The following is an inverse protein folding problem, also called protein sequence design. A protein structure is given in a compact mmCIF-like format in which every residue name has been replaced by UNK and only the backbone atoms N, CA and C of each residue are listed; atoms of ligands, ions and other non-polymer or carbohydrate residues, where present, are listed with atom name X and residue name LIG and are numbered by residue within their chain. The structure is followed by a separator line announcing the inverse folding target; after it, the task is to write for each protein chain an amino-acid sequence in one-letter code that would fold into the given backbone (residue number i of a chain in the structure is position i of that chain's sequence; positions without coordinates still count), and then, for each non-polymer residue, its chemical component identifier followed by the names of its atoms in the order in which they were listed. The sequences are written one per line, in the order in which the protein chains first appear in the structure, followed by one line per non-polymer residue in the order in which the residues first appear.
data_IF_639745542838
#
_entry.id   IF_639745542838
#
_cell.length_a   1.000
_cell.length_b   1.000
_cell.length_c   1.000
_cell.angle_alpha   90.00
_cell.angle_beta   90.00
_cell.angle_gamma   90.00
#
_symmetry.space_group_name_H-M   'P 1'
#
loop_
_entity.id
_entity.type
_entity.pdbx_description
1 polymer ?
#
# COMPACT_ATOMS: atom_id res chain seq x y z
N UNK A 1 -8.75 -36.01 3.14
CA UNK A 1 -7.88 -35.68 4.44
C UNK A 1 -8.68 -34.23 4.67
N UNK A 2 -9.37 -34.19 5.96
CA UNK A 2 -10.18 -32.87 6.35
C UNK A 2 -9.47 -32.28 6.81
N UNK A 3 -8.98 -30.48 6.27
CA UNK A 3 -8.40 -29.61 7.61
C UNK A 3 -8.82 -29.31 8.52
N UNK A 4 -8.17 -28.96 9.67
CA UNK A 4 -8.69 -28.54 11.17
C UNK A 4 -9.20 -26.96 10.92
N UNK A 5 -10.14 -26.72 11.35
CA UNK A 5 -10.96 -25.02 11.04
C UNK A 5 -9.87 -24.30 11.12
N UNK A 6 -8.61 -24.25 11.79
CA UNK A 6 -8.16 -23.23 12.08
C UNK A 6 -6.73 -23.71 11.95
N UNK A 7 -6.45 -24.47 10.97
CA UNK A 7 -5.17 -24.91 9.72
C UNK A 7 -5.30 -23.70 8.68
N UNK A 8 -4.41 -22.77 8.31
CA UNK A 8 -4.88 -22.03 7.23
C UNK A 8 -4.35 -22.68 6.09
N UNK A 9 -4.57 -22.43 4.96
CA UNK A 9 -4.90 -23.14 3.53
C UNK A 9 -4.35 -21.75 2.83
N UNK A 10 -3.12 -21.99 2.04
CA UNK A 10 -2.87 -21.28 0.99
C UNK A 10 -3.40 -21.10 -0.01
N UNK A 11 -4.04 -19.75 -0.53
CA UNK A 11 -4.93 -19.55 -1.54
C UNK A 11 -4.08 -18.10 -2.33
N UNK A 12 -4.25 -18.93 -3.69
CA UNK A 12 -3.86 -17.77 -4.23
C UNK A 12 -2.65 -15.81 -3.69
N UNK A 13 -1.57 -17.50 -2.95
CA UNK A 13 -0.74 -16.64 -2.39
C UNK A 13 -0.69 -15.92 -1.07
N UNK A 14 -2.15 -16.00 -0.29
CA UNK A 14 -2.69 -15.62 0.91
C UNK A 14 -2.67 -16.87 2.11
N UNK A 15 -2.70 -17.06 2.91
CA UNK A 15 -2.87 -17.78 3.84
C UNK A 15 -4.41 -17.39 4.83
N UNK A 16 -5.73 -18.13 4.74
CA UNK A 16 -6.79 -17.71 5.32
C UNK A 16 -7.23 -19.27 5.72
N UNK A 17 -7.50 -19.17 6.93
CA UNK A 17 -8.49 -20.09 7.74
C UNK A 17 -9.66 -19.85 7.68
N UNK A 18 -10.48 -21.23 7.25
CA UNK A 18 -12.03 -20.97 7.56
C UNK A 18 -12.49 -20.19 8.53
N UNK A 19 -11.47 -19.94 9.97
CA UNK A 19 -12.06 -19.33 11.29
C UNK A 19 -11.94 -17.71 10.82
N UNK A 20 -11.25 -17.70 9.86
CA UNK A 20 -10.73 -15.88 9.77
C UNK A 20 -9.52 -15.68 11.22
N UNK A 21 -8.90 -16.98 10.90
CA UNK A 21 -7.36 -16.39 11.76
C UNK A 21 -6.25 -16.28 10.77
N UNK A 22 -6.07 -14.87 11.35
CA UNK A 22 -4.88 -13.31 10.77
C UNK A 22 -3.47 -13.10 10.92
N UNK A 23 -3.24 -14.29 12.14
CA UNK A 23 -1.80 -14.34 12.59
C UNK A 23 -1.12 -14.90 11.70
N UNK A 24 -1.46 -16.04 11.07
CA UNK A 24 -0.10 -16.75 10.04
C UNK A 24 0.09 -16.10 8.83
N UNK A 25 -1.04 -15.22 8.12
CA UNK A 25 -0.82 -14.28 7.34
C UNK A 25 0.46 -13.32 7.64
N UNK A 26 -0.12 -12.54 8.81
CA UNK A 26 0.70 -11.51 9.25
C UNK A 26 2.13 -11.86 9.14
N UNK A 27 2.75 -13.20 9.80
CA UNK A 27 4.14 -13.88 9.59
C UNK A 27 4.42 -13.54 8.27
N UNK A 28 3.66 -14.45 7.62
CA UNK A 28 3.82 -14.37 6.05
C UNK A 28 4.42 -12.99 5.36
N UNK A 29 3.44 -11.85 5.71
CA UNK A 29 4.13 -10.64 5.08
C UNK A 29 5.06 -9.97 5.54
N UNK A 30 5.04 -10.29 7.06
CA UNK A 30 6.50 -9.84 8.14
C UNK A 30 7.69 -10.55 7.33
N UNK A 31 6.92 -11.82 7.04
CA UNK A 31 8.75 -12.89 6.09
C UNK A 31 8.76 -11.94 4.97
N UNK A 32 7.83 -11.86 4.11
CA UNK A 32 7.61 -11.46 2.67
C UNK A 32 8.95 -9.60 2.55
N UNK A 33 8.39 -8.90 3.92
CA UNK A 33 9.37 -7.57 4.03
C UNK A 33 10.47 -7.62 4.39
N UNK A 34 10.98 -8.85 5.36
CA UNK A 34 11.83 -9.37 5.93
C UNK A 34 12.54 -9.21 4.57
N UNK A 35 12.65 -10.31 3.68
CA UNK A 35 13.02 -10.96 2.99
C UNK A 35 13.93 -9.93 1.81
N UNK A 36 12.58 -8.64 1.90
CA UNK A 36 12.70 -7.81 0.44
C UNK A 36 13.75 -6.95 1.29
N UNK A 37 13.99 -6.54 2.16
CA UNK A 37 14.87 -5.90 3.19
C UNK A 37 16.04 -6.38 3.52
N UNK A 38 16.47 -7.65 3.27
CA UNK A 38 17.56 -8.58 3.15
C UNK A 38 18.18 -8.11 1.60
N UNK A 39 17.55 -8.24 0.72
CA UNK A 39 17.73 -8.14 -0.83
C UNK A 39 18.28 -6.58 -1.07
N UNK A 40 17.42 -5.32 -0.49
CA UNK A 40 17.91 -4.35 -0.81
C UNK A 40 19.27 -3.71 0.08
N UNK A 41 19.32 -4.29 1.42
CA UNK A 41 20.46 -3.85 1.78
C UNK A 41 22.22 -4.11 1.34
N UNK A 42 22.32 -5.27 -0.08
CA UNK A 42 23.46 -5.58 -0.10
C UNK A 42 23.90 -4.63 -1.46
N UNK A 43 22.46 -4.56 -2.14
CA UNK A 43 22.61 -3.50 -3.26
C UNK A 43 23.21 -2.34 -3.55
N UNK A 44 23.72 -1.78 -4.72
CA UNK A 44 24.19 -0.35 -5.33
C UNK A 44 22.61 0.01 -6.05
N UNK A 45 22.11 1.08 -5.38
CA UNK A 45 20.92 2.19 -6.21
C UNK A 45 21.57 3.05 -6.12
N UNK A 46 21.13 4.12 -7.01
CA UNK A 46 21.13 5.46 -6.68
C UNK A 46 19.92 6.17 -6.26
N UNK A 47 20.56 6.92 -4.83
CA UNK A 47 19.66 7.18 -3.70
C UNK A 47 17.88 7.27 -4.25
N UNK A 48 17.78 8.50 -5.40
CA UNK A 48 16.65 8.29 -5.86
C UNK A 48 15.59 7.62 -6.90
N UNK A 49 16.27 6.28 -6.90
CA UNK A 49 15.37 5.13 -7.35
C UNK A 49 14.92 4.26 -6.34
N UNK A 50 15.74 4.28 -5.26
CA UNK A 50 15.06 3.61 -4.08
C UNK A 50 13.31 3.57 -3.38
N UNK A 51 13.41 4.69 -3.98
CA UNK A 51 11.64 5.28 -2.95
C UNK A 51 10.68 4.59 -4.52
N UNK A 52 11.33 5.08 -5.67
CA UNK A 52 10.11 4.03 -6.73
C UNK A 52 10.23 2.76 -6.78
N UNK A 53 11.50 2.21 -6.53
CA UNK A 53 11.59 0.79 -6.15
C UNK A 53 10.52 0.28 -5.48
N UNK A 54 10.48 1.09 -4.20
CA UNK A 54 9.96 0.68 -2.75
C UNK A 54 8.50 0.39 -3.55
N UNK A 55 7.65 1.42 -4.05
CA UNK A 55 7.03 1.61 -4.75
C UNK A 55 6.05 0.61 -5.79
N UNK A 56 7.06 0.65 -6.39
CA UNK A 56 6.88 -0.54 -7.96
C UNK A 56 7.38 -1.50 -7.52
N UNK A 57 6.94 -2.54 -6.21
CA UNK A 57 8.13 -4.15 -5.67
C UNK A 57 7.89 -4.44 -4.73
N UNK A 58 7.86 -3.73 -3.54
CA UNK A 58 7.46 -4.26 -1.97
C UNK A 58 5.68 -3.92 -2.09
N UNK A 59 5.31 -3.28 -2.33
CA UNK A 59 4.09 -2.27 -2.27
C UNK A 59 3.26 -3.24 -2.99
N UNK A 60 3.99 -3.07 -4.21
CA UNK A 60 3.05 -4.12 -5.23
C UNK A 60 2.82 -5.78 -4.67
N UNK A 61 3.43 -5.78 -4.15
CA UNK A 61 3.52 -7.69 -3.15
C UNK A 61 2.64 -7.17 -2.39
N UNK A 62 2.66 -6.33 -1.41
CA UNK A 62 1.77 -6.51 -0.80
C UNK A 62 0.31 -5.74 -1.15
N UNK A 63 0.08 -5.37 -1.84
CA UNK A 63 -1.62 -5.16 -2.57
C UNK A 63 -2.27 -5.73 -2.76
N UNK A 64 -2.13 -7.06 -3.34
CA UNK A 64 -2.96 -8.17 -3.05
C UNK A 64 -3.29 -8.93 -1.72
N UNK A 65 -2.61 -9.13 -1.20
CA UNK A 65 -2.95 -9.53 0.04
C UNK A 65 -3.92 -8.08 1.09
N UNK A 66 -3.90 -7.14 0.53
CA UNK A 66 -4.13 -5.64 1.43
C UNK A 66 -6.00 -5.39 1.33
N UNK A 67 -6.35 -6.38 -0.13
CA UNK A 67 -7.50 -6.44 -0.31
C UNK A 67 -8.52 -7.40 0.61
N UNK A 68 -7.45 -8.30 0.78
CA UNK A 68 -8.32 -9.89 1.37
C UNK A 68 -7.72 -10.14 2.69
N UNK A 69 -7.57 -8.78 3.58
CA UNK A 69 -7.03 -9.25 4.77
C UNK A 69 -7.15 -8.03 5.63
N UNK A 70 -7.59 -7.82 7.03
CA UNK A 70 -7.87 -7.06 7.90
C UNK A 70 -7.05 -6.47 8.65
N UNK A 71 -5.57 -5.54 8.58
CA UNK A 71 -4.54 -5.37 9.45
C UNK A 71 -5.47 -3.82 10.31
N UNK A 72 -4.71 -3.87 11.35
CA UNK A 72 -5.04 -2.81 12.00
C UNK A 72 -3.93 -1.46 11.52
N UNK A 73 -3.71 -0.44 11.60
CA UNK A 73 -2.53 0.57 11.67
C UNK A 73 -1.28 0.28 12.32
N UNK A 74 -1.26 -0.09 13.27
CA UNK A 74 0.01 -1.08 14.27
C UNK A 74 0.84 -2.40 13.87
N UNK A 75 -0.07 -2.94 13.32
CA UNK A 75 0.33 -4.46 12.40
C UNK A 75 0.60 -3.77 10.97
N UNK A 76 0.54 -3.13 10.48
CA UNK A 76 1.33 -2.30 9.34
C UNK A 76 2.93 -1.65 9.72
N UNK A 77 2.35 -0.84 10.28
CA UNK A 77 3.97 -0.06 10.82
C UNK A 77 4.92 -0.94 11.15
N UNK A 78 4.64 -2.63 11.98
CA UNK A 78 5.24 -3.95 12.37
C UNK A 78 5.54 -4.16 10.93
N UNK A 79 4.69 -4.53 9.72
CA UNK A 79 5.03 -5.28 8.76
C UNK A 79 6.58 -3.93 7.73
N UNK A 80 5.88 -3.05 7.59
CA UNK A 80 6.71 -1.70 6.75
C UNK A 80 8.09 -1.54 7.46
N UNK A 81 8.08 -1.57 8.58
CA UNK A 81 9.47 -1.13 9.78
C UNK A 81 10.60 -1.62 9.43
N UNK A 82 10.73 -2.70 8.95
CA UNK A 82 12.00 -3.42 8.30
C UNK A 82 12.36 -2.97 6.52
N UNK A 83 11.40 -2.64 6.04
CA UNK A 83 11.38 -2.23 4.63
C UNK A 83 11.97 -0.48 4.76
N UNK A 84 11.40 -0.17 6.03
CA UNK A 84 11.48 1.44 5.85
C UNK A 84 12.73 1.89 6.09
N UNK A 85 13.19 0.82 7.42
CA UNK A 85 14.54 0.82 8.09
C UNK A 85 15.88 0.79 7.01
N UNK A 86 15.44 -0.10 5.98
CA UNK A 86 16.33 -0.91 5.02
C UNK A 86 16.37 0.61 3.59
N UNK A 87 15.38 0.84 3.35
CA UNK A 87 15.01 1.85 2.21
C UNK A 87 15.61 3.19 2.53
N UNK A 88 15.12 3.93 3.46
CA UNK A 88 15.36 5.17 3.62
C UNK A 88 17.01 5.84 4.16
N UNK A 89 17.60 4.85 4.29
CA UNK A 89 19.26 5.37 4.89
C UNK A 89 19.71 4.96 3.16
N UNK A 90 19.13 4.31 2.10
CA UNK A 90 19.83 4.23 0.92
C UNK A 90 19.47 5.34 0.01
N UNK A 91 17.93 5.73 0.45
CA UNK A 91 17.80 6.72 -0.08
C UNK A 91 18.25 8.62 0.28
N UNK A 92 19.28 8.17 1.27
CA UNK A 92 19.91 9.52 1.88
C UNK A 92 19.00 9.84 3.09
N UNK A 93 17.88 9.52 3.55
CA UNK A 93 16.87 9.71 4.81
C UNK A 93 17.40 9.21 5.82
N UNK A 94 17.17 9.64 7.12
CA UNK A 94 17.41 9.37 8.11
C UNK A 94 16.60 7.66 8.43
N UNK A 95 17.15 6.47 8.66
CA UNK A 95 16.58 5.08 9.18
C UNK A 95 15.66 5.23 10.10
N UNK A 96 15.55 6.45 10.84
CA UNK A 96 14.98 6.23 12.13
C UNK A 96 13.44 7.66 11.78
N UNK A 97 13.03 8.18 10.58
CA UNK A 97 12.30 9.28 10.03
C UNK A 97 11.18 8.92 10.57
N UNK A 98 10.37 9.66 11.19
CA UNK A 98 8.67 9.75 11.43
C UNK A 98 8.14 9.18 10.68
N UNK A 99 7.43 7.87 10.71
CA UNK A 99 6.66 6.95 9.71
C UNK A 99 5.83 7.99 9.07
N UNK A 100 4.83 8.82 10.28
CA UNK A 100 4.00 10.34 9.79
C UNK A 100 4.41 11.19 8.84
N UNK A 101 5.59 11.20 8.97
CA UNK A 101 6.57 12.48 7.85
C UNK A 101 6.69 11.50 6.53
N UNK A 102 6.94 10.11 6.49
CA UNK A 102 7.28 9.20 5.33
C UNK A 102 5.92 9.05 4.80
N UNK A 103 4.79 9.06 5.15
CA UNK A 103 3.92 8.79 4.49
C UNK A 103 2.84 9.85 3.45
N UNK A 104 3.49 11.40 4.61
CA UNK A 104 3.42 12.64 3.69
C UNK A 104 3.40 12.81 2.59
N UNK A 105 2.38 13.53 1.72
CA UNK A 105 2.81 14.22 0.50
C UNK A 105 4.24 15.03 0.13
N UNK A 106 4.56 15.26 -0.52
CA UNK A 106 6.20 15.47 -1.33
C UNK A 106 5.89 17.57 -0.96
N UNK A 107 4.73 17.60 -1.60
CA UNK A 107 4.38 19.14 -1.33
C UNK A 107 4.40 19.50 0.29
N UNK A 108 3.85 18.75 1.34
CA UNK A 108 3.97 18.81 2.66
C UNK A 108 5.81 18.38 3.82
N UNK A 109 6.51 18.35 2.49
CA UNK A 109 8.20 17.91 3.07
C UNK A 109 7.81 16.90 3.33
N UNK A 110 7.13 15.64 2.58
CA UNK A 110 7.13 14.38 2.98
C UNK A 110 7.75 13.59 2.14
N UNK A 111 8.33 12.25 2.45
CA UNK A 111 8.50 11.44 1.38
C UNK A 111 8.17 10.81 0.26
N UNK A 112 6.25 10.85 0.35
CA UNK A 112 5.51 10.49 -0.66
C UNK A 112 5.25 8.94 -0.81
N UNK A 113 5.49 8.03 -0.01
CA UNK A 113 5.40 6.71 0.28
C UNK A 113 4.26 6.64 0.55
N UNK A 114 2.49 5.93 0.12
CA UNK A 114 1.78 6.48 0.42
C UNK A 114 1.28 5.14 1.54
N UNK A 115 0.32 5.39 2.30
CA UNK A 115 0.11 4.53 3.48
C UNK A 115 -0.98 3.13 3.29
N UNK A 116 -0.56 2.65 3.63
CA UNK A 116 -0.63 0.88 3.32
C UNK A 116 -2.30 0.97 4.22
N UNK A 117 -2.51 1.39 5.28
CA UNK A 117 -3.48 0.82 6.05
C UNK A 117 -4.44 1.68 5.64
N UNK A 118 -4.36 3.18 4.70
CA UNK A 118 -5.27 3.96 4.04
C UNK A 118 -5.43 3.40 2.47
N UNK A 119 -4.55 2.66 2.14
CA UNK A 119 -4.73 1.94 0.73
C UNK A 119 -5.69 0.86 0.79
N UNK A 120 -5.32 -0.02 2.42
CA UNK A 120 -6.49 -1.33 2.58
C UNK A 120 -7.95 -0.35 2.38
N UNK A 121 -8.41 0.22 3.18
CA UNK A 121 -9.48 0.68 3.41
C UNK A 121 -9.74 1.24 2.13
N UNK A 122 -9.36 1.90 1.55
CA UNK A 122 -9.93 2.59 0.10
C UNK A 122 -9.72 0.82 -1.00
N UNK A 123 -9.19 0.26 -1.01
CA UNK A 123 -9.79 -1.10 -1.60
C UNK A 123 -10.97 -2.28 -1.09
N UNK A 124 -10.94 -2.14 0.33
CA UNK A 124 -11.92 -3.03 0.76
C UNK A 124 -13.23 -2.47 0.45
N UNK A 125 -13.50 -0.55 0.67
CA UNK A 125 -14.51 -0.35 0.33
C UNK A 125 -14.56 -0.55 -1.11
N UNK A 126 -13.62 -0.01 -2.17
CA UNK A 126 -14.07 -0.27 -3.35
C UNK A 126 -14.98 -1.88 -3.83
N UNK A 127 -14.05 -2.62 -3.61
CA UNK A 127 -14.56 -3.99 -3.36
C UNK A 127 -16.07 -4.44 -2.76
N UNK A 128 -16.58 -4.20 -1.75
CA UNK A 128 -17.82 -3.58 -0.76
C UNK A 128 -18.69 -3.05 -1.92
N UNK A 129 -18.43 -1.73 -2.51
CA UNK A 129 -18.97 -1.06 -3.25
C UNK A 129 -19.50 -1.52 -4.95
N UNK A 130 -18.26 -2.01 -5.11
CA UNK A 130 -18.64 -2.92 -6.41
C UNK A 130 -19.64 -4.41 -6.14
N UNK A 131 -19.86 -5.10 -5.28
CA UNK A 131 -20.84 -5.95 -4.52
C UNK A 131 -22.11 -5.80 -4.76
N UNK A 132 -22.22 -4.25 -4.14
CA UNK A 132 -23.58 -3.89 -3.82
C UNK A 132 -24.18 -3.42 -5.29
N UNK A 133 -23.35 -3.27 -6.52
CA UNK A 133 -23.76 -3.10 -7.56
C UNK A 133 -23.90 -0.82 -7.79
N UNK A 134 -23.82 -0.61 -6.69
CA UNK A 134 -24.27 0.83 -6.68
C UNK A 134 -23.81 1.58 -8.20
N UNK A 135 -24.44 1.72 -8.93
CA UNK A 135 -23.87 2.98 -9.91
C UNK A 135 -23.94 3.80 -9.22
N UNK A 136 -23.08 4.81 -9.29
CA UNK A 136 -23.23 6.46 -9.08
C UNK A 136 -23.14 6.62 -10.79
N UNK A 137 -24.62 6.96 -10.78
CA UNK A 137 -24.91 7.88 -11.93
C UNK A 137 -24.80 9.22 -11.24
N UNK A 138 -23.11 9.40 -11.58
CA UNK A 138 -22.74 10.44 -11.91
C UNK A 138 -22.82 11.63 -12.89
N UNK A 139 -24.01 11.78 -13.27
CA UNK A 139 -24.43 12.52 -14.35
C UNK A 139 -24.60 13.92 -13.84
N UNK A 140 -23.26 14.77 -13.69
CA UNK A 140 -23.16 16.29 -13.77
C UNK A 140 -22.24 16.18 -14.92
N UNK A 141 -22.37 17.27 -15.62
CA UNK A 141 -21.89 17.74 -16.83
C UNK A 141 -20.72 18.47 -16.87
N UNK A 142 -20.53 18.96 -15.59
CA UNK A 142 -19.20 19.20 -14.96
C UNK A 142 -17.96 18.64 -14.21
N UNK A 143 -18.87 17.34 -13.46
CA UNK A 143 -18.22 16.19 -13.05
C UNK A 143 -18.13 14.78 -13.63
N UNK A 144 -17.74 15.20 -15.19
CA UNK A 144 -17.55 13.79 -15.54
C UNK A 144 -16.17 12.81 -15.11
N UNK A 145 -16.30 11.41 -14.94
CA UNK A 145 -15.56 11.00 -14.21
C UNK A 145 -14.30 10.83 -15.23
N UNK A 146 -13.39 11.54 -15.35
CA UNK A 146 -12.20 11.23 -16.06
C UNK A 146 -11.40 10.18 -15.93
N UNK A 147 -11.77 9.02 -16.74
CA UNK A 147 -11.07 7.95 -16.67
C UNK A 147 -9.88 7.99 -17.81
N UNK A 148 -8.98 8.75 -17.73
CA UNK A 148 -7.40 9.28 -18.57
C UNK A 148 -6.50 7.61 -17.97
N UNK A 149 -6.61 6.59 -18.31
CA UNK A 149 -5.42 5.45 -18.58
C UNK A 149 -4.94 4.97 -17.64
N UNK A 150 -5.17 4.55 -16.33
CA UNK A 150 -4.83 3.36 -15.21
C UNK A 150 -3.95 4.05 -14.67
N UNK A 151 -4.09 5.49 -14.10
CA UNK A 151 -3.76 6.23 -12.91
C UNK A 151 -4.85 5.86 -11.55
N UNK A 152 -4.43 5.73 -10.63
CA UNK A 152 -5.11 5.22 -9.18
C UNK A 152 -5.90 6.76 -8.40
N UNK A 153 -6.91 6.53 -7.85
CA UNK A 153 -7.47 7.83 -7.29
C UNK A 153 -6.76 9.00 -6.48
N UNK A 154 -5.36 8.28 -6.16
CA UNK A 154 -4.66 9.36 -5.72
C UNK A 154 -3.96 10.50 -6.94
N UNK A 155 -3.76 9.83 -7.53
CA UNK A 155 -3.07 10.78 -9.04
C UNK A 155 -3.83 11.43 -9.06
N UNK A 156 -5.11 11.38 -9.57
CA UNK A 156 -6.39 12.12 -10.10
C UNK A 156 -6.45 13.45 -9.17
N UNK A 157 -5.74 13.05 -7.92
CA UNK A 157 -6.47 14.54 -6.97
C UNK A 157 -5.07 15.02 -6.33
N UNK A 158 -3.73 14.81 -6.63
CA UNK A 158 -2.55 15.57 -7.29
C UNK A 158 -2.59 16.45 -8.22
N UNK A 159 -3.00 15.65 -9.27
CA UNK A 159 -2.43 16.99 -10.40
C UNK A 159 -3.91 17.95 -10.48
N UNK A 160 -5.21 17.43 -10.10
CA UNK A 160 -6.33 18.70 -9.62
C UNK A 160 -5.89 19.86 -8.54
N UNK A 161 -4.64 19.45 -7.40
CA UNK A 161 -4.63 20.35 -6.57
C UNK A 161 -3.53 21.37 -7.21
N UNK A 162 -2.44 20.56 -8.00
CA UNK A 162 -1.46 21.21 -9.04
C UNK A 162 -2.05 22.35 -9.85
N UNK A 163 -3.13 21.98 -10.82
CA UNK A 163 -3.38 23.17 -11.62
C UNK A 163 -4.50 24.24 -11.20
N UNK A 164 -5.36 23.80 -9.50
CA UNK A 164 -5.75 25.01 -9.01
C UNK A 164 -4.80 26.43 -8.00
N UNK A 165 -3.30 25.82 -8.25
CA UNK A 165 -2.15 26.54 -7.66
C UNK A 165 -1.44 27.50 -8.75
N UNK A 166 -1.61 27.06 -10.19
CA UNK A 166 -0.77 27.36 -11.17
C UNK A 166 -2.23 28.34 -12.30
N UNK A 167 -2.81 29.13 -11.42
CA UNK A 167 -3.96 29.94 -11.68
C UNK A 167 -4.14 30.78 -10.68
N UNK A 168 -3.39 31.02 -9.94
CA UNK A 168 -2.79 32.40 -9.21
C UNK A 168 -1.47 33.10 -9.50
#
# INVERSE_FOLDING_TARGET
MWLEADEPAKTFGILMSPCSNRKPQLVVMQGKAKAWADQIQPSFFHCYDVLPLLCTTIQETLEYPMALTFFSPQEWDQILSPVLRAALPKADICGNFPHAMVYTLISLQGVGVPYPYGLQVIKQTWSDLDSLSIHLEFDSPSLQPMRQGDQLLVDLFIDSLVDQLTLK
#
